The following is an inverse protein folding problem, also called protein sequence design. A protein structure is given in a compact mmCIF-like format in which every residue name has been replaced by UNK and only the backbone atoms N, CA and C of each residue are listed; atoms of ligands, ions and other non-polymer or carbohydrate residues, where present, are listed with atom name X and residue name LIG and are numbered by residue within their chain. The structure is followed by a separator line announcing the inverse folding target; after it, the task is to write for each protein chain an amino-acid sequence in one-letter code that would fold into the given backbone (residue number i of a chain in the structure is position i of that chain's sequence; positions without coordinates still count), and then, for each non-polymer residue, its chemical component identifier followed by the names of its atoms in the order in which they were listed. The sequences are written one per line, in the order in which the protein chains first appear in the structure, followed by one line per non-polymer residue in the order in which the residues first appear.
data_IF_072917824359
#
_entry.id   IF_072917824359
#
_cell.length_a   1.000
_cell.length_b   1.000
_cell.length_c   1.000
_cell.angle_alpha   90.00
_cell.angle_beta   90.00
_cell.angle_gamma   90.00
#
_symmetry.space_group_name_H-M   'P 1'
#
loop_
_entity.id
_entity.type
_entity.pdbx_description
1 polymer ?
#
# COMPACT_ATOMS: atom_id res chain seq x y z
N UNK A 1 0.58 -92.61 -28.79
CA UNK A 1 1.97 -91.73 -29.08
C UNK A 1 2.07 -90.68 -29.71
N UNK A 2 2.14 -89.61 -28.99
CA UNK A 2 2.02 -87.96 -29.66
C UNK A 2 3.63 -87.58 -29.76
N UNK A 3 3.92 -87.19 -31.12
CA UNK A 3 5.37 -86.94 -31.37
C UNK A 3 5.67 -85.32 -30.75
N UNK A 4 6.97 -86.02 -29.87
CA UNK A 4 7.34 -84.46 -29.33
C UNK A 4 7.33 -82.98 -30.47
N UNK A 5 7.02 -83.42 -31.50
CA UNK A 5 7.08 -82.57 -32.63
C UNK A 5 6.53 -81.50 -32.60
N UNK A 6 5.00 -82.11 -32.66
CA UNK A 6 4.17 -81.53 -32.62
C UNK A 6 3.55 -80.41 -31.28
N UNK A 7 3.99 -80.86 -30.04
CA UNK A 7 4.07 -80.09 -28.79
C UNK A 7 4.62 -78.78 -29.25
N UNK A 8 5.96 -78.82 -29.49
CA UNK A 8 6.99 -77.52 -30.16
C UNK A 8 6.28 -76.51 -30.54
N UNK A 9 5.70 -76.59 -32.31
CA UNK A 9 4.96 -75.54 -33.11
C UNK A 9 4.05 -74.96 -32.49
N UNK A 10 3.03 -75.65 -31.50
CA UNK A 10 1.45 -75.22 -30.68
C UNK A 10 1.93 -73.94 -29.96
N UNK A 11 2.63 -74.26 -29.02
CA UNK A 11 3.32 -73.76 -28.26
C UNK A 11 4.22 -71.88 -28.58
N UNK A 12 4.84 -72.60 -29.38
CA UNK A 12 5.69 -70.88 -30.10
C UNK A 12 5.04 -69.63 -30.12
N UNK A 13 3.86 -70.92 -31.74
CA UNK A 13 2.32 -69.55 -31.50
C UNK A 13 1.74 -69.36 -30.86
N UNK A 14 1.63 -70.04 -29.49
CA UNK A 14 0.81 -69.32 -28.98
C UNK A 14 1.19 -68.16 -27.70
N UNK A 15 2.69 -68.50 -27.59
CA UNK A 15 3.48 -67.37 -27.10
C UNK A 15 3.91 -66.64 -28.15
N UNK A 16 3.77 -66.46 -29.18
CA UNK A 16 3.79 -65.29 -29.48
C UNK A 16 2.62 -64.35 -29.83
N UNK A 17 1.88 -64.69 -29.94
CA UNK A 17 -0.03 -64.03 -29.79
C UNK A 17 0.14 -63.65 -28.43
N UNK A 18 0.59 -64.22 -27.62
CA UNK A 18 0.60 -63.36 -26.34
C UNK A 18 0.92 -62.89 -25.96
N UNK A 19 2.53 -62.39 -26.39
CA UNK A 19 3.55 -61.28 -26.85
C UNK A 19 2.63 -60.37 -27.09
N UNK A 20 2.51 -60.68 -28.91
CA UNK A 20 1.63 -59.42 -29.20
C UNK A 20 0.57 -58.61 -28.68
N UNK A 21 -0.01 -59.94 -28.34
CA UNK A 21 -1.36 -59.34 -27.71
C UNK A 21 -0.75 -58.21 -26.84
N UNK A 22 0.00 -58.96 -25.43
CA UNK A 22 0.34 -57.72 -24.33
C UNK A 22 1.43 -56.70 -24.64
N UNK A 23 1.50 -56.45 -26.16
CA UNK A 23 2.28 -55.67 -26.56
C UNK A 23 1.47 -54.51 -27.12
N UNK A 24 0.48 -55.09 -27.68
CA UNK A 24 -1.03 -53.93 -28.39
C UNK A 24 -1.69 -53.67 -27.26
N UNK A 25 -1.90 -53.95 -25.63
CA UNK A 25 -2.54 -53.87 -24.95
C UNK A 25 -1.58 -52.73 -23.93
N UNK A 26 -0.62 -52.83 -24.19
CA UNK A 26 0.15 -52.27 -23.10
C UNK A 26 0.47 -50.86 -23.91
N UNK A 27 0.49 -50.93 -25.23
CA UNK A 27 1.20 -49.65 -26.47
C UNK A 27 -0.64 -48.79 -26.09
N UNK A 28 -1.55 -49.05 -25.89
CA UNK A 28 -3.00 -48.42 -25.96
C UNK A 28 -3.10 -47.93 -24.43
N UNK A 29 -2.72 -48.53 -23.57
CA UNK A 29 -2.53 -47.89 -22.09
C UNK A 29 -1.86 -46.87 -21.57
N UNK A 30 -0.54 -47.38 -22.52
CA UNK A 30 0.11 -46.01 -22.63
C UNK A 30 -0.24 -44.83 -23.67
N UNK A 31 -0.40 -44.95 -24.20
CA UNK A 31 -1.24 -43.85 -25.22
C UNK A 31 -2.63 -43.20 -24.06
N UNK A 32 -3.23 -44.06 -23.93
CA UNK A 32 -4.54 -43.37 -23.00
C UNK A 32 -4.02 -42.72 -21.82
N UNK A 33 -3.03 -43.14 -21.22
CA UNK A 33 -2.18 -42.58 -20.10
C UNK A 33 -1.39 -41.68 -20.47
N UNK A 34 -1.03 -41.37 -21.72
CA UNK A 34 0.14 -39.75 -22.13
C UNK A 34 -1.41 -39.04 -22.40
N UNK A 35 -2.51 -39.12 -22.73
CA UNK A 35 -3.43 -38.40 -23.57
C UNK A 35 -4.01 -37.74 -22.30
N UNK A 36 -3.94 -38.36 -20.88
CA UNK A 36 -5.02 -38.16 -19.91
C UNK A 36 -3.70 -37.19 -18.93
N UNK A 37 -2.44 -37.67 -19.11
CA UNK A 37 -1.51 -36.92 -18.16
C UNK A 37 -1.57 -35.05 -19.42
N UNK A 38 -1.26 -35.09 -20.87
CA UNK A 38 -1.59 -34.12 -21.36
C UNK A 38 -1.95 -33.19 -21.23
N UNK A 39 -3.96 -33.96 -21.19
CA UNK A 39 -4.89 -32.85 -20.95
C UNK A 39 -4.77 -32.73 -19.21
N UNK A 40 -4.10 -32.95 -18.67
CA UNK A 40 -3.83 -32.50 -16.98
C UNK A 40 -3.29 -31.36 -17.07
N UNK A 41 -1.92 -31.52 -17.83
CA UNK A 41 -0.95 -30.27 -17.97
C UNK A 41 -1.49 -29.28 -18.72
N UNK A 42 -2.24 -29.94 -19.57
CA UNK A 42 -2.71 -28.18 -20.13
C UNK A 42 -3.85 -27.97 -19.43
N UNK A 43 -5.02 -28.27 -18.67
CA UNK A 43 -6.03 -28.24 -17.79
C UNK A 43 -5.40 -27.21 -16.79
N UNK A 44 -3.79 -27.75 -16.24
CA UNK A 44 -2.72 -26.71 -15.11
C UNK A 44 -2.56 -25.52 -16.04
N UNK A 45 -1.97 -25.40 -17.34
CA UNK A 45 -1.29 -24.63 -17.47
C UNK A 45 -2.36 -23.39 -17.66
N UNK A 46 -4.01 -23.89 -17.93
CA UNK A 46 -5.17 -23.30 -18.49
C UNK A 46 -5.51 -22.00 -17.07
N UNK A 47 -5.32 -23.15 -16.05
CA UNK A 47 -5.51 -22.94 -14.30
C UNK A 47 -4.48 -21.36 -14.22
N UNK A 48 -3.76 -21.70 -14.52
CA UNK A 48 -2.40 -20.51 -14.36
C UNK A 48 -2.29 -19.73 -15.02
N UNK A 49 -3.16 -19.60 -16.16
CA UNK A 49 -2.80 -18.72 -17.28
C UNK A 49 -4.15 -17.70 -17.15
N UNK A 50 -5.20 -18.30 -16.34
CA UNK A 50 -6.25 -17.35 -15.79
C UNK A 50 -6.23 -16.87 -14.28
N UNK A 51 -5.24 -17.52 -13.67
CA UNK A 51 -4.88 -16.66 -12.65
C UNK A 51 -4.04 -15.49 -12.80
N UNK A 52 -2.90 -15.92 -13.74
CA UNK A 52 -1.91 -14.68 -14.03
C UNK A 52 -2.63 -13.64 -14.85
N UNK A 53 -3.49 -13.82 -15.47
CA UNK A 53 -4.65 -13.05 -16.35
C UNK A 53 -5.21 -12.33 -15.17
N UNK A 54 -5.44 -12.71 -13.73
CA UNK A 54 -6.01 -11.58 -12.98
C UNK A 54 -7.54 -12.29 -13.08
N UNK A 55 -8.40 -13.06 -14.04
CA UNK A 55 -9.27 -13.12 -13.91
C UNK A 55 -10.29 -13.34 -12.75
N UNK A 56 -9.22 -14.24 -11.72
CA UNK A 56 -9.79 -14.77 -9.89
C UNK A 56 -9.51 -13.09 -9.08
N UNK A 57 -8.48 -12.21 -9.72
CA UNK A 57 -8.90 -11.09 -8.92
C UNK A 57 -9.29 -10.22 -8.80
N UNK A 58 -10.22 -10.21 -9.53
CA UNK A 58 -11.60 -9.25 -10.06
C UNK A 58 -12.79 -9.90 -8.78
N UNK A 59 -12.26 -10.27 -7.57
CA UNK A 59 -13.12 -10.31 -6.76
C UNK A 59 -12.88 -9.10 -5.39
N UNK A 60 -13.00 -8.06 -6.03
CA UNK A 60 -14.13 -6.94 -5.46
C UNK A 60 -14.97 -7.34 -5.06
N UNK A 61 -15.89 -7.91 -4.24
CA UNK A 61 -16.68 -8.03 -3.81
C UNK A 61 -17.46 -6.90 -4.43
N UNK A 62 -18.74 -6.74 -5.59
CA UNK A 62 -19.55 -6.29 -5.84
C UNK A 62 -20.31 -6.11 -5.27
N UNK A 63 -20.63 -5.06 -3.80
CA UNK A 63 -21.19 -4.93 -2.99
C UNK A 63 -22.65 -4.06 -4.19
N UNK A 64 -23.46 -4.74 -4.24
CA UNK A 64 -24.77 -4.54 -4.68
C UNK A 64 -25.54 -3.89 -4.32
N UNK A 65 -25.30 -3.85 -3.05
CA UNK A 65 -25.65 -2.98 -2.00
C UNK A 65 -25.25 -1.78 -1.38
N UNK A 66 -26.04 -0.60 -1.21
CA UNK A 66 -25.66 0.28 -0.11
C UNK A 66 -24.95 0.27 0.77
N UNK A 67 -23.61 0.75 0.99
CA UNK A 67 -22.82 0.29 1.65
C UNK A 67 -22.14 1.75 2.66
N UNK A 68 -21.44 1.47 3.46
CA UNK A 68 -20.53 2.74 3.97
C UNK A 68 -18.89 2.37 3.15
N UNK A 69 -18.28 3.22 2.75
CA UNK A 69 -16.63 2.82 2.54
C UNK A 69 -16.03 3.38 3.67
N UNK A 70 -14.71 2.57 3.76
CA UNK A 70 -13.38 2.43 5.11
C UNK A 70 -12.75 3.28 4.43
N UNK A 71 -11.78 3.92 4.74
CA UNK A 71 -10.68 4.40 4.56
C UNK A 71 -9.40 4.59 5.33
N UNK A 72 -8.57 3.89 5.28
CA UNK A 72 -7.69 3.96 6.80
C UNK A 72 -6.56 4.68 6.44
N UNK A 73 -6.22 5.54 7.28
CA UNK A 73 -4.63 6.29 7.80
C UNK A 73 -4.20 5.87 8.67
N UNK A 74 -3.16 4.96 8.61
CA UNK A 74 -2.00 4.76 9.78
C UNK A 74 -0.72 4.97 9.80
N UNK A 75 -0.05 5.17 10.76
CA UNK A 75 1.28 4.98 10.67
C UNK A 75 1.06 6.58 10.30
N UNK A 76 2.95 7.17 10.31
CA UNK A 76 2.91 8.14 9.73
C UNK A 76 3.23 8.78 8.33
N UNK A 77 2.34 9.52 8.05
CA UNK A 77 1.78 10.59 7.08
C UNK A 77 2.94 11.01 6.36
N UNK A 78 4.16 9.78 4.97
CA UNK A 78 5.01 10.34 4.45
C UNK A 78 4.90 9.74 2.80
N UNK A 79 5.75 10.22 2.06
CA UNK A 79 5.38 9.94 1.02
C UNK A 79 6.15 8.29 0.13
N UNK A 80 6.78 8.15 1.17
CA UNK A 80 6.82 6.12 1.35
C UNK A 80 6.18 5.73 1.83
N UNK A 81 5.37 6.15 2.65
CA UNK A 81 4.25 5.10 3.34
C UNK A 81 2.97 4.69 3.03
N UNK A 82 2.57 3.94 3.89
CA UNK A 82 1.59 3.34 3.25
C UNK A 82 0.12 4.18 3.41
N UNK A 83 0.48 5.56 4.36
CA UNK A 83 -0.39 6.85 4.37
C UNK A 83 -0.17 7.92 3.65
N UNK A 84 0.71 7.62 2.67
CA UNK A 84 0.86 8.89 1.31
C UNK A 84 -0.06 8.94 0.96
N UNK A 85 0.08 10.48 0.21
CA UNK A 85 -1.33 10.83 -0.35
C UNK A 85 -1.22 10.35 -1.41
N UNK A 86 -0.70 9.91 -1.77
CA UNK A 86 -1.45 8.93 -2.96
C UNK A 86 -2.15 7.65 -2.81
N UNK A 87 -1.99 6.96 -1.91
CA UNK A 87 -2.79 5.99 -1.56
C UNK A 87 -3.75 6.01 -0.86
N UNK A 88 -4.07 7.23 0.34
CA UNK A 88 -5.16 7.97 0.89
C UNK A 88 -6.02 8.63 -0.48
N UNK A 89 -5.51 9.11 -1.20
CA UNK A 89 -6.25 10.27 -1.94
C UNK A 89 -6.58 8.96 -3.20
N UNK A 90 -6.36 8.00 -3.49
CA UNK A 90 -7.01 6.71 -4.53
C UNK A 90 -7.95 6.03 -3.45
N UNK A 91 -7.56 5.26 -2.42
CA UNK A 91 -8.44 5.02 -1.59
C UNK A 91 -9.98 6.02 -1.73
N UNK A 92 -9.47 7.63 -0.71
CA UNK A 92 -11.50 8.73 -0.55
C UNK A 92 -11.62 8.54 -2.66
N UNK A 93 -10.89 8.70 -3.58
CA UNK A 93 -11.14 8.33 -4.64
C UNK A 93 -12.60 7.69 -4.95
N UNK A 94 -12.19 6.62 -4.99
CA UNK A 94 -12.66 4.82 -5.07
C UNK A 94 -13.75 5.32 -4.51
N UNK A 95 -13.79 5.41 -2.94
CA UNK A 95 -15.14 5.56 -2.30
C UNK A 95 -16.01 6.52 -2.29
N UNK A 96 -15.95 7.26 -2.79
CA UNK A 96 -16.55 8.94 -3.15
C UNK A 96 -17.12 8.46 -4.78
N UNK A 97 -16.12 7.74 -5.34
CA UNK A 97 -16.62 7.23 -7.15
C UNK A 97 -17.70 6.22 -7.05
N UNK A 98 -17.83 5.11 -6.20
CA UNK A 98 -18.57 4.05 -6.37
C UNK A 98 -20.03 4.22 -5.53
N UNK A 99 -21.14 4.58 -6.90
CA UNK A 99 -22.41 4.68 -6.90
C UNK A 99 -23.34 4.25 -5.58
N UNK A 100 -22.72 3.17 -5.21
CA UNK A 100 -23.15 2.31 -3.89
C UNK A 100 -23.01 2.93 -2.44
N UNK A 101 -21.96 3.80 -2.61
CA UNK A 101 -21.54 4.39 -1.30
C UNK A 101 -22.42 5.40 -0.63
N UNK A 102 -23.11 5.32 0.24
CA UNK A 102 -23.90 6.06 1.13
C UNK A 102 -23.12 6.87 2.14
N UNK A 103 -21.67 6.41 2.73
CA UNK A 103 -21.06 7.05 3.55
C UNK A 103 -19.58 6.96 3.69
N UNK A 104 -18.48 7.72 3.68
CA UNK A 104 -17.13 7.35 4.01
C UNK A 104 -16.54 7.47 5.40
N UNK A 105 -15.97 6.82 5.87
CA UNK A 105 -15.44 6.72 7.52
C UNK A 105 -13.78 6.34 6.68
N UNK A 106 -13.01 7.94 7.13
CA UNK A 106 -11.91 7.37 7.22
C UNK A 106 -11.31 7.70 8.94
N UNK A 107 -10.75 6.16 8.75
CA UNK A 107 -9.94 5.85 9.96
C UNK A 107 -9.08 6.53 10.33
N UNK A 108 -8.56 6.83 11.69
CA UNK A 108 -7.34 7.40 11.68
C UNK A 108 -6.47 7.21 12.69
N UNK A 109 -5.30 6.49 12.72
CA UNK A 109 -4.58 6.35 13.93
C UNK A 109 -2.98 6.43 13.47
N UNK A 110 -2.78 8.20 13.75
CA UNK A 110 -1.86 8.59 12.97
C UNK A 110 -1.10 9.73 13.65
N UNK A 111 0.09 9.86 14.31
CA UNK A 111 1.43 10.95 14.72
C UNK A 111 1.11 11.80 13.91
N UNK A 112 0.92 11.80 12.77
CA UNK A 112 0.85 12.96 11.63
C UNK A 112 1.83 12.57 10.90
N UNK A 113 2.73 13.73 10.47
CA UNK A 113 4.05 13.57 9.17
C UNK A 113 4.24 14.87 8.45
N UNK A 114 4.50 14.15 7.19
CA UNK A 114 4.43 15.26 6.31
C UNK A 114 3.71 16.71 5.78
N UNK A 115 3.66 17.81 6.63
CA UNK A 115 2.84 18.88 6.33
C UNK A 115 2.24 19.13 4.74
N UNK A 116 3.32 18.90 3.68
CA UNK A 116 2.64 18.61 1.84
C UNK A 116 1.70 17.35 2.16
N UNK A 117 1.87 16.04 2.51
CA UNK A 117 1.23 15.00 2.47
C UNK A 117 0.09 15.13 2.87
N UNK A 118 -0.09 15.54 3.92
CA UNK A 118 -1.50 15.88 5.05
C UNK A 118 -2.16 16.91 4.13
N UNK A 119 -0.98 18.15 3.55
CA UNK A 119 -2.26 19.03 2.69
C UNK A 119 -2.84 18.63 1.51
N UNK A 120 -1.87 17.49 0.77
CA UNK A 120 -2.93 16.85 -0.46
C UNK A 120 -3.82 15.94 -0.10
N UNK A 121 -3.90 15.52 1.25
CA UNK A 121 -4.95 14.70 1.22
C UNK A 121 -6.36 15.67 2.01
N UNK A 122 -5.94 16.61 2.65
CA UNK A 122 -6.63 17.42 3.52
C UNK A 122 -7.85 18.15 2.15
N UNK A 123 -7.01 18.62 0.90
CA UNK A 123 -7.06 19.10 -0.61
C UNK A 123 -8.40 18.06 -1.07
N UNK A 124 -7.70 17.27 -1.08
CA UNK A 124 -8.55 15.94 -2.10
C UNK A 124 -9.93 15.83 -1.47
N UNK A 125 -9.83 15.66 0.18
CA UNK A 125 -11.39 15.37 0.93
C UNK A 125 -12.27 16.85 0.10
N UNK A 126 -11.23 18.00 0.51
CA UNK A 126 -12.31 19.25 0.48
C UNK A 126 -13.09 18.68 -0.99
N UNK A 127 -12.09 18.50 -1.95
CA UNK A 127 -12.78 18.60 -3.26
C UNK A 127 -13.74 17.48 -3.87
N UNK A 128 -14.05 16.36 -2.82
CA UNK A 128 -14.77 15.15 -2.96
C UNK A 128 -16.09 15.81 -2.79
N UNK A 129 -15.83 16.35 -1.28
CA UNK A 129 -17.35 17.07 -0.62
C UNK A 129 -17.36 17.74 -1.72
N UNK A 130 -16.95 18.49 -1.73
CA UNK A 130 -17.48 19.74 -2.90
C UNK A 130 -18.28 18.70 -4.08
N UNK A 131 -17.44 17.40 -4.54
CA UNK A 131 -18.26 16.96 -5.92
C UNK A 131 -19.34 15.83 -5.23
N UNK A 132 -19.34 15.61 -4.16
CA UNK A 132 -20.59 14.43 -4.03
C UNK A 132 -20.76 15.07 -2.11
N UNK A 133 -21.88 16.06 -2.67
CA UNK A 133 -22.36 16.69 -0.99
C UNK A 133 -23.42 16.02 -0.53
N UNK A 134 -23.60 14.54 -1.19
CA UNK A 134 -25.02 13.80 -0.35
C UNK A 134 -23.82 12.48 -0.21
N UNK A 135 -22.58 12.54 0.30
CA UNK A 135 -21.78 11.69 0.93
C UNK A 135 -21.04 12.28 2.01
N UNK A 136 -21.51 11.97 3.22
CA UNK A 136 -20.76 12.18 4.28
C UNK A 136 -19.75 11.83 4.24
N UNK A 137 -18.39 12.29 4.94
CA UNK A 137 -17.47 11.91 5.33
C UNK A 137 -16.99 12.49 7.08
N UNK A 138 -17.01 11.00 7.57
CA UNK A 138 -16.77 10.88 9.09
C UNK A 138 -15.35 10.68 9.77
N UNK A 139 -14.41 11.53 10.17
CA UNK A 139 -13.32 11.15 10.76
C UNK A 139 -13.64 9.96 12.06
N UNK A 140 -13.18 8.71 11.67
CA UNK A 140 -12.98 8.47 13.71
C UNK A 140 -11.76 7.62 13.70
N UNK A 141 -11.55 8.03 14.97
CA UNK A 141 -9.91 7.94 15.52
C UNK A 141 -9.66 7.20 16.37
N UNK A 142 -9.04 6.27 16.24
CA UNK A 142 -8.60 4.97 17.32
C UNK A 142 -7.81 5.70 18.13
N UNK A 143 -6.49 5.38 18.26
CA UNK A 143 -5.59 6.08 19.95
C UNK A 143 -4.94 7.21 19.46
N UNK A 144 -4.47 7.90 18.14
CA UNK A 144 -3.89 9.15 17.73
C UNK A 144 -4.23 9.94 16.80
N UNK A 145 -4.49 10.94 16.79
CA UNK A 145 -5.10 11.77 15.38
C UNK A 145 -4.23 13.48 15.89
N UNK A 146 -2.99 13.17 15.44
CA UNK A 146 -2.08 13.73 15.86
C UNK A 146 -1.56 14.83 14.61
N UNK A 147 -1.22 16.47 15.03
CA UNK A 147 -0.48 16.94 13.82
C UNK A 147 -1.26 16.65 12.37
N UNK A 148 -0.04 16.30 11.15
CA UNK A 148 -0.74 16.16 10.04
C UNK A 148 -2.08 14.87 10.21
N UNK A 149 -1.99 13.94 11.17
CA UNK A 149 -3.32 13.41 11.15
C UNK A 149 -4.33 14.61 11.33
N UNK A 150 -4.15 15.26 12.25
CA UNK A 150 -5.64 16.14 12.73
C UNK A 150 -5.98 17.20 11.79
N UNK A 151 -4.48 17.65 10.69
CA UNK A 151 -4.18 18.39 9.61
C UNK A 151 -5.77 17.67 8.67
N UNK A 152 -5.90 16.62 8.37
CA UNK A 152 -6.54 16.09 7.62
C UNK A 152 -7.88 15.02 7.93
N UNK A 153 -8.05 15.39 9.20
CA UNK A 153 -9.14 14.64 10.10
C UNK A 153 -10.36 15.93 10.35
N UNK A 154 -10.06 17.57 10.23
CA UNK A 154 -10.38 18.54 10.09
C UNK A 154 -11.42 18.94 9.14
N UNK A 155 -10.77 17.95 7.73
CA UNK A 155 -11.71 18.24 6.41
C UNK A 155 -12.84 17.58 6.42
N UNK A 156 -13.02 16.48 7.71
CA UNK A 156 -14.37 15.20 7.55
C UNK A 156 -15.60 16.19 7.89
N UNK A 157 -16.62 15.85 7.98
CA UNK A 157 -17.95 16.76 8.39
C UNK A 157 -18.19 16.63 9.59
N UNK A 158 -17.51 15.53 10.32
CA UNK A 158 -17.61 15.74 12.07
C UNK A 158 -16.21 14.46 12.10
N UNK A 159 -15.72 14.78 13.42
CA UNK A 159 -14.87 13.77 14.06
C UNK A 159 -15.40 13.38 15.52
N UNK A 160 -14.94 11.64 15.05
CA UNK A 160 -15.63 10.82 16.63
C UNK A 160 -14.24 10.45 16.89
N UNK A 161 -13.81 10.82 18.88
CA UNK A 161 -12.76 10.04 19.21
C UNK A 161 -13.44 9.60 20.75
N UNK A 162 -12.41 8.58 20.64
CA UNK A 162 -12.82 8.52 22.28
C UNK A 162 -12.63 9.24 23.25
N UNK A 163 -12.78 9.21 24.58
CA UNK A 163 -12.60 10.30 25.44
C UNK A 163 -10.91 10.28 25.94
N UNK A 164 -9.92 8.97 25.72
CA UNK A 164 -8.57 8.61 25.92
C UNK A 164 -7.71 9.37 24.53
N UNK A 165 -8.54 9.34 23.38
CA UNK A 165 -7.27 9.58 21.78
C UNK A 165 -6.83 10.58 21.99
N UNK A 166 -5.37 10.60 21.96
CA UNK A 166 -5.03 11.70 21.73
C UNK A 166 -5.11 12.35 20.47
N UNK A 167 -5.38 13.79 20.22
CA UNK A 167 -5.81 14.24 19.52
C UNK A 167 -5.23 16.19 18.67
N UNK A 168 -5.36 16.39 18.50
CA UNK A 168 -3.93 17.88 18.50
C UNK A 168 -2.94 17.97 17.93
N UNK A 169 -2.43 18.37 18.50
CA UNK A 169 -0.76 18.53 17.80
C UNK A 169 -0.87 19.76 17.07
N UNK A 170 -1.39 20.86 17.03
CA UNK A 170 -1.61 22.12 15.90
C UNK A 170 -0.27 22.48 16.21
N UNK A 171 1.09 22.19 15.45
CA UNK A 171 2.15 22.60 15.58
C UNK A 171 3.09 22.01 14.49
N UNK A 172 4.09 22.68 14.21
CA UNK A 172 5.37 22.18 13.49
C UNK A 172 6.71 22.39 14.17
N UNK A 173 7.08 21.04 14.19
CA UNK A 173 9.14 21.11 14.58
C UNK A 173 10.01 21.24 13.02
N UNK A 174 10.98 21.39 13.34
CA UNK A 174 11.85 21.20 12.79
C UNK A 174 13.20 20.65 14.26
N UNK A 175 13.58 19.58 14.09
CA UNK A 175 14.54 18.95 15.08
C UNK A 175 15.99 18.69 14.46
N UNK A 176 17.19 19.13 15.25
CA UNK A 176 18.41 19.01 15.04
C UNK A 176 19.48 18.66 15.74
N UNK A 177 20.52 18.16 15.56
CA UNK A 177 21.64 17.91 16.57
C UNK A 177 23.19 19.18 16.08
N UNK A 178 23.79 19.85 16.78
CA UNK A 178 24.78 20.57 16.58
C UNK A 178 25.79 19.39 16.95
N UNK A 179 27.07 18.93 16.44
CA UNK A 179 28.29 18.58 16.80
C UNK A 179 29.43 18.89 16.97
N UNK A 180 29.69 20.58 16.54
CA UNK A 180 30.63 21.20 16.44
C UNK A 180 31.43 20.93 17.45
N UNK A 181 30.83 21.25 18.89
CA UNK A 181 31.81 20.56 20.44
C UNK A 181 32.14 19.24 20.52
N UNK A 182 31.56 18.36 19.81
CA UNK A 182 32.32 17.29 20.36
C UNK A 182 33.13 16.77 18.81
N UNK A 183 33.05 17.48 17.75
CA UNK A 183 34.39 17.18 16.57
C UNK A 183 35.43 18.38 17.33
N UNK A 184 35.26 19.32 18.02
CA UNK A 184 36.12 20.01 18.60
C UNK A 184 37.14 19.11 19.85
N UNK A 185 36.42 18.55 20.62
CA UNK A 185 37.05 17.51 21.45
C UNK A 185 37.61 16.45 21.17
N UNK A 186 37.16 15.84 20.10
CA UNK A 186 37.86 14.92 18.83
C UNK A 186 38.86 15.18 18.26
N UNK A 187 39.28 16.67 17.80
CA UNK A 187 40.36 17.12 17.14
C UNK A 187 39.81 16.84 15.69
N UNK A 188 38.46 16.71 15.46
CA UNK A 188 37.98 16.88 14.12
C UNK A 188 37.65 18.20 13.38
N UNK A 189 38.58 18.37 12.34
CA UNK A 189 38.27 19.56 11.93
C UNK A 189 37.28 19.00 10.66
N UNK A 190 36.23 20.23 10.01
CA UNK A 190 35.63 19.96 9.35
C UNK A 190 36.00 20.88 7.81
N UNK A 191 35.78 20.73 6.83
CA UNK A 191 36.43 21.03 5.97
C UNK A 191 35.29 21.09 4.58
N UNK A 192 34.79 22.30 4.97
CA UNK A 192 33.30 22.65 4.05
C UNK A 192 33.79 23.17 3.20
N UNK A 193 33.15 23.21 1.85
CA UNK A 193 33.13 23.71 0.46
C UNK A 193 32.07 24.15 -0.19
N UNK A 194 31.51 24.66 -0.51
CA UNK A 194 29.98 25.13 -0.98
C UNK A 194 30.33 26.33 -2.23
N UNK A 195 29.22 25.87 -3.04
CA UNK A 195 28.83 27.07 -4.13
C UNK A 195 27.51 27.47 -3.89
N UNK A 196 27.05 28.41 -3.52
CA UNK A 196 25.85 29.12 -3.37
C UNK A 196 25.45 29.32 -1.66
N UNK A 197 25.17 30.80 -1.37
CA UNK A 197 25.52 31.50 0.00
C UNK A 197 25.04 30.61 0.86
N UNK A 198 23.61 30.11 0.90
CA UNK A 198 22.96 29.04 1.92
C UNK A 198 23.18 27.29 1.74
N UNK A 199 23.75 27.16 0.69
CA UNK A 199 24.20 25.47 0.25
C UNK A 199 24.38 24.73 1.80
N UNK A 200 25.36 25.24 2.61
CA UNK A 200 25.31 24.40 3.99
C UNK A 200 24.05 25.41 4.75
N UNK A 201 22.88 25.05 4.66
CA UNK A 201 21.66 25.54 5.68
C UNK A 201 21.35 24.83 6.98
N UNK A 202 21.39 25.29 8.07
CA UNK A 202 21.38 24.35 9.44
C UNK A 202 22.01 23.14 9.64
N UNK A 203 23.39 23.13 8.86
CA UNK A 203 24.81 22.10 8.60
C UNK A 203 24.82 21.89 10.54
N UNK A 204 24.56 20.53 10.67
CA UNK A 204 24.86 20.21 12.07
C UNK A 204 26.24 19.90 12.43
N UNK A 205 26.91 20.41 11.75
CA UNK A 205 28.54 20.21 11.90
C UNK A 205 29.29 21.49 11.71
N UNK A 206 28.60 22.66 11.77
CA UNK A 206 28.90 23.71 11.54
C UNK A 206 28.29 24.61 12.85
N UNK A 207 29.26 25.63 13.25
CA UNK A 207 28.43 26.77 14.24
C UNK A 207 27.39 27.34 14.13
N UNK A 208 26.19 27.12 14.75
CA UNK A 208 24.98 27.97 14.34
C UNK A 208 25.16 29.47 13.68
N UNK A 209 24.34 29.39 12.63
CA UNK A 209 24.40 30.60 12.12
C UNK A 209 22.92 31.44 12.31
N UNK A 210 22.27 32.83 12.96
CA UNK A 210 21.33 33.54 13.40
C UNK A 210 20.71 33.71 12.24
N UNK A 211 21.20 33.99 11.56
CA UNK A 211 20.04 34.39 9.81
C UNK A 211 19.62 33.23 9.43
N UNK A 212 20.38 32.01 9.54
CA UNK A 212 19.48 30.58 8.98
C UNK A 212 18.77 30.22 10.29
N UNK A 213 18.95 30.73 11.20
CA UNK A 213 18.01 29.84 12.35
C UNK A 213 16.60 30.61 12.35
N UNK A 214 16.66 32.69 12.14
CA UNK A 214 15.59 33.12 11.83
C UNK A 214 14.86 32.69 10.63
N UNK A 215 15.69 32.13 9.84
CA UNK A 215 15.01 32.08 8.31
C UNK A 215 14.14 30.77 8.82
N UNK A 216 14.68 30.04 9.34
CA UNK A 216 13.82 28.48 9.75
C UNK A 216 12.71 28.82 10.40
N UNK A 217 13.21 29.75 11.66
CA UNK A 217 11.99 30.20 12.35
C UNK A 217 10.32 30.73 11.33
N UNK A 218 11.03 31.38 10.84
CA UNK A 218 10.04 32.28 10.06
C UNK A 218 9.00 31.15 9.28
N UNK A 219 9.84 30.39 8.57
CA UNK A 219 9.42 28.90 7.77
C UNK A 219 8.38 28.18 8.66
N UNK A 220 8.72 27.47 9.61
CA UNK A 220 7.91 26.93 10.71
C UNK A 220 6.58 28.33 11.01
N UNK A 221 6.53 29.43 11.04
CA UNK A 221 5.50 30.17 11.58
C UNK A 221 5.30 30.55 10.57
N UNK A 222 5.29 30.74 9.08
CA UNK A 222 4.27 30.04 8.02
C UNK A 222 3.18 29.01 7.99
N UNK A 223 4.20 28.01 8.15
CA UNK A 223 3.50 26.80 8.07
C UNK A 223 2.69 26.28 9.15
N UNK A 224 2.87 27.03 10.35
CA UNK A 224 1.88 26.46 11.62
C UNK A 224 0.76 28.35 11.30
N UNK A 225 0.83 28.47 10.48
CA UNK A 225 -0.20 29.87 10.97
C UNK A 225 -1.23 29.11 9.58
N UNK A 226 -0.37 28.49 8.63
CA UNK A 226 -1.08 27.83 7.89
C UNK A 226 -2.15 26.33 8.18
N UNK A 227 -1.82 25.83 9.25
CA UNK A 227 -2.43 24.85 9.74
C UNK A 227 -3.64 25.07 10.58
N UNK A 228 -3.33 26.52 11.36
CA UNK A 228 -4.22 27.46 12.06
C UNK A 228 -5.59 27.51 11.28
N UNK A 229 -5.30 28.22 10.42
CA UNK A 229 -6.21 28.93 9.05
C UNK A 229 -7.08 27.37 8.61
N UNK A 230 -6.18 26.38 8.51
CA UNK A 230 -7.40 25.18 7.91
C UNK A 230 -8.12 24.44 9.07
N UNK A 231 -7.39 24.49 10.34
CA UNK A 231 -8.44 24.01 11.38
C UNK A 231 -9.46 24.94 11.75
N UNK A 232 -9.28 26.12 11.89
CA UNK A 232 -10.47 27.16 11.28
C UNK A 232 -11.29 26.98 10.76
N UNK A 233 -10.61 26.64 9.20
CA UNK A 233 -11.90 26.72 8.00
C UNK A 233 -12.69 25.37 8.13
N UNK A 234 -11.83 24.20 9.22
CA UNK A 234 -13.05 22.94 9.16
C UNK A 234 -13.58 23.15 10.55
N UNK A 235 -13.33 23.88 11.54
CA UNK A 235 -14.21 23.66 12.82
C UNK A 235 -14.02 25.29 13.76
N UNK A 236 -14.14 26.13 12.94
CA UNK A 236 -14.36 27.63 13.22
C UNK A 236 -16.42 27.65 13.26
#
# INVERSE_FOLDING_TARGET
MIDPEDRKEGWEQEMLEKLAFSSVTEQRRTRRWGIVFKSLTFLYLFILLFIGLGWFSDNGVSMSDKHTALVELRGEISANSVSSAANINEGLKNAFKDKNTQGVILRINSPGGSPVQAGYINDEIQRLRAKYPNIPLYAVIEDICASGGYYVAVAADKIYVDKASLVGSIGVLMNGFGFTGTMEKLGIERRLLTAGKNKGFLDPFSPPNPLQQHYAQKMLNDIHHQFIRVVQKGRG
#
